data_IF_448028423066
#
_entry.id   IF_448028423066
#
_cell.length_a   1.000
_cell.length_b   1.000
_cell.length_c   1.000
_cell.angle_alpha   90.00
_cell.angle_beta   90.00
_cell.angle_gamma   90.00
#
_symmetry.space_group_name_H-M   'P 1'
#
loop_
_entity.id
_entity.type
_entity.pdbx_description
1 polymer ?
#
# COMPACT_ATOMS: atom_id res chain seq x y z
N UNK A 1 25.67 6.52 -5.57
CA UNK A 1 25.06 7.67 -6.52
C UNK A 1 23.49 7.55 -5.39
N UNK A 2 23.73 8.93 -5.65
CA UNK A 2 22.09 9.75 -5.31
C UNK A 2 21.58 10.23 -6.09
N UNK A 3 20.13 9.78 -7.02
CA UNK A 3 19.34 9.82 -7.69
C UNK A 3 18.18 10.90 -6.77
N UNK A 4 17.92 11.95 -7.64
CA UNK A 4 16.86 12.97 -6.66
C UNK A 4 15.40 13.09 -7.46
N UNK A 5 14.42 13.91 -7.43
CA UNK A 5 13.82 14.48 -8.41
C UNK A 5 14.55 15.67 -9.27
N UNK A 6 13.89 15.21 -11.04
CA UNK A 6 14.46 16.40 -11.24
C UNK A 6 13.31 16.92 -12.14
N UNK A 7 12.46 16.36 -12.64
CA UNK A 7 10.94 17.11 -13.25
C UNK A 7 10.02 15.79 -13.22
N UNK A 8 9.01 16.49 -13.71
CA UNK A 8 7.86 15.67 -14.25
C UNK A 8 7.17 16.11 -15.64
N UNK A 9 6.48 15.35 -16.21
CA UNK A 9 5.52 15.19 -17.60
C UNK A 9 4.71 14.69 -17.58
N UNK A 10 3.53 14.77 -17.92
CA UNK A 10 3.01 13.99 -19.02
C UNK A 10 2.63 13.41 -20.34
N UNK A 11 2.84 12.31 -20.45
CA UNK A 11 3.48 11.46 -21.88
C UNK A 11 1.57 11.17 -22.33
N UNK A 12 1.68 11.19 -23.36
CA UNK A 12 0.46 11.48 -24.53
C UNK A 12 0.92 10.61 -26.15
N UNK A 13 -0.37 9.80 -26.02
CA UNK A 13 0.26 8.87 -27.38
C UNK A 13 -0.57 9.74 -28.31
N UNK A 14 -0.01 9.65 -29.38
CA UNK A 14 -0.26 10.18 -30.87
C UNK A 14 -1.99 10.61 -31.11
N UNK A 15 -2.84 9.96 -30.49
CA UNK A 15 -4.15 10.39 -30.45
C UNK A 15 -4.38 11.13 -29.70
N UNK A 16 -3.69 11.75 -28.49
CA UNK A 16 -4.08 12.90 -27.35
C UNK A 16 -4.27 11.97 -26.39
N UNK A 17 -4.18 10.21 -25.89
CA UNK A 17 -4.53 9.77 -24.63
C UNK A 17 -3.25 9.70 -24.66
N UNK A 18 -3.78 10.21 -22.43
CA UNK A 18 -2.77 10.13 -21.69
C UNK A 18 -2.25 8.67 -21.31
N UNK A 19 -0.92 8.61 -21.52
CA UNK A 19 -0.27 7.25 -21.27
C UNK A 19 0.48 6.76 -20.02
N UNK A 20 0.92 7.81 -19.17
CA UNK A 20 2.00 7.80 -18.17
C UNK A 20 2.24 9.27 -17.61
N UNK A 21 2.93 8.92 -16.25
CA UNK A 21 3.96 10.37 -15.71
C UNK A 21 4.77 10.24 -16.08
N UNK A 22 5.87 10.61 -16.65
CA UNK A 22 7.09 10.13 -16.58
C UNK A 22 7.62 11.39 -15.87
N UNK A 23 8.85 10.91 -15.05
CA UNK A 23 9.74 11.32 -13.70
C UNK A 23 10.93 11.28 -14.14
N UNK A 24 11.71 12.34 -14.40
CA UNK A 24 13.43 12.24 -14.30
C UNK A 24 13.67 12.23 -13.39
N UNK A 25 14.60 11.56 -12.54
CA UNK A 25 15.76 11.33 -11.61
C UNK A 25 16.84 11.78 -11.88
N UNK A 26 17.65 12.65 -11.19
CA UNK A 26 18.75 13.19 -11.60
C UNK A 26 19.81 13.07 -10.55
N UNK A 27 21.07 13.47 -11.00
CA UNK A 27 22.36 13.30 -9.84
C UNK A 27 23.39 14.47 -10.11
N UNK A 28 23.94 14.93 -9.49
CA UNK A 28 25.00 16.37 -8.99
C UNK A 28 26.10 15.60 -10.21
N UNK A 29 26.25 14.60 -10.64
CA UNK A 29 27.02 13.61 -11.63
C UNK A 29 26.64 13.35 -12.88
N UNK A 30 25.66 14.10 -13.12
CA UNK A 30 25.07 14.22 -14.83
C UNK A 30 24.42 12.99 -14.92
N UNK A 31 23.55 12.05 -13.82
CA UNK A 31 22.68 11.18 -14.22
C UNK A 31 21.67 11.70 -14.55
N UNK A 32 20.52 10.75 -16.02
CA UNK A 32 19.46 11.19 -16.15
C UNK A 32 18.63 9.85 -16.27
N UNK A 33 17.53 9.46 -15.44
CA UNK A 33 17.12 8.50 -15.52
C UNK A 33 15.49 8.48 -15.29
N UNK A 34 14.95 8.38 -16.52
CA UNK A 34 13.52 8.62 -17.21
C UNK A 34 12.77 6.74 -16.12
N UNK A 35 11.36 7.74 -15.51
CA UNK A 35 11.21 6.53 -14.85
C UNK A 35 9.75 6.61 -15.57
N UNK A 36 8.61 5.76 -16.16
CA UNK A 36 7.33 6.16 -16.55
C UNK A 36 6.31 5.22 -15.30
N UNK A 37 5.95 6.10 -14.79
CA UNK A 37 4.88 6.32 -13.79
C UNK A 37 3.54 6.03 -14.01
N UNK A 38 2.19 5.28 -13.83
CA UNK A 38 0.68 5.37 -14.06
C UNK A 38 0.25 6.65 -14.29
N UNK A 39 -0.14 7.24 -15.34
CA UNK A 39 -0.94 8.20 -15.34
C UNK A 39 -1.81 9.24 -14.24
N UNK A 40 -2.46 8.35 -13.88
CA UNK A 40 -2.85 9.24 -12.03
C UNK A 40 -2.32 9.78 -11.34
N UNK A 41 -1.12 8.91 -11.51
CA UNK A 41 0.22 9.85 -10.78
C UNK A 41 0.88 11.08 -10.71
N UNK A 42 0.74 11.34 -11.79
CA UNK A 42 0.76 13.03 -12.33
C UNK A 42 0.05 14.03 -11.15
N UNK A 43 -0.42 13.81 -10.45
CA UNK A 43 -1.31 14.73 -9.25
C UNK A 43 -0.12 14.43 -7.65
N UNK A 44 0.67 13.57 -8.23
CA UNK A 44 1.63 13.39 -6.92
C UNK A 44 2.65 14.33 -6.17
N UNK A 45 2.59 15.11 -5.30
CA UNK A 45 4.05 15.77 -4.82
C UNK A 45 5.09 15.38 -5.27
N UNK A 46 6.26 16.18 -5.76
CA UNK A 46 7.57 15.67 -6.36
C UNK A 46 8.36 14.80 -5.50
N UNK A 47 7.58 15.09 -3.53
CA UNK A 47 8.83 13.75 -2.87
C UNK A 47 7.98 12.87 -2.82
N UNK A 48 6.84 12.41 -3.61
CA UNK A 48 6.04 11.06 -3.66
C UNK A 48 6.23 10.48 -4.81
N UNK A 49 6.60 11.29 -6.06
CA UNK A 49 7.08 10.91 -7.19
C UNK A 49 8.53 10.31 -6.89
N UNK A 50 9.17 10.96 -6.40
CA UNK A 50 11.14 10.43 -5.95
C UNK A 50 10.80 9.41 -5.97
N UNK A 51 9.94 8.53 -4.23
CA UNK A 51 10.10 7.60 -3.86
C UNK A 51 9.46 6.54 -4.56
N UNK A 52 8.12 6.94 -5.36
CA UNK A 52 7.41 5.90 -6.51
C UNK A 52 8.82 5.70 -7.52
N UNK A 53 9.11 6.49 -7.89
CA UNK A 53 10.29 6.47 -9.09
C UNK A 53 11.47 5.56 -8.55
N UNK A 54 11.97 6.04 -7.18
CA UNK A 54 13.08 5.23 -6.72
C UNK A 54 12.27 3.54 -6.08
N UNK A 55 11.24 3.85 -6.04
CA UNK A 55 10.61 2.46 -5.90
C UNK A 55 10.93 1.63 -6.42
N UNK A 56 10.89 1.98 -8.43
CA UNK A 56 10.43 1.30 -9.44
C UNK A 56 12.07 0.76 -9.71
N UNK A 57 12.76 1.89 -9.51
CA UNK A 57 14.58 1.63 -9.61
C UNK A 57 14.91 0.51 -8.51
N UNK A 58 14.45 0.48 -7.43
CA UNK A 58 14.86 -0.71 -6.60
C UNK A 58 13.95 -1.79 -7.28
N UNK A 59 13.10 -2.43 -7.47
CA UNK A 59 12.01 -3.07 -7.89
C UNK A 59 13.36 -4.14 -9.07
N UNK A 60 12.98 -3.12 -10.17
CA UNK A 60 13.66 -3.61 -11.15
C UNK A 60 15.19 -4.09 -10.97
N UNK A 61 16.09 -3.60 -10.28
CA UNK A 61 17.54 -4.54 -10.09
C UNK A 61 17.91 -4.91 -8.90
N UNK A 62 16.89 -5.01 -7.96
CA UNK A 62 16.51 -5.88 -6.58
C UNK A 62 15.32 -6.82 -6.21
N UNK A 63 15.14 -7.16 -7.11
CA UNK A 63 13.67 -8.30 -7.53
C UNK A 63 13.72 -8.96 -6.54
N UNK A 64 14.21 -9.70 -6.11
CA UNK A 64 13.91 -10.86 -4.85
C UNK A 64 14.33 -10.27 -3.75
N UNK A 65 15.06 -9.30 -3.34
CA UNK A 65 15.10 -8.30 -2.30
C UNK A 65 13.82 -7.99 -2.25
N UNK A 66 13.03 -6.77 -2.94
CA UNK A 66 12.19 -5.98 -3.00
C UNK A 66 10.74 -7.16 -2.66
N UNK A 67 10.83 -8.16 -3.43
CA UNK A 67 9.60 -8.97 -3.42
C UNK A 67 9.16 -9.81 -1.81
N UNK A 68 10.78 -9.90 -1.09
CA UNK A 68 10.53 -10.78 -0.05
C UNK A 68 10.75 -9.69 1.07
N UNK A 69 10.91 -8.33 0.83
CA UNK A 69 10.60 -7.37 2.12
C UNK A 69 8.85 -7.10 1.76
N UNK A 70 8.14 -6.95 0.38
CA UNK A 70 6.56 -6.39 0.49
C UNK A 70 5.96 -7.82 1.32
N UNK A 71 6.46 -9.09 0.79
CA UNK A 71 5.84 -10.47 1.25
C UNK A 71 6.14 -9.95 2.97
N UNK A 72 7.27 -9.73 3.64
CA UNK A 72 7.26 -9.85 5.11
C UNK A 72 6.23 -8.68 5.65
N UNK A 73 6.50 -7.36 5.14
CA UNK A 73 5.54 -6.59 4.98
C UNK A 73 3.70 -6.69 5.18
N UNK A 74 3.30 -7.83 3.94
CA UNK A 74 2.21 -8.45 4.27
C UNK A 74 2.08 -9.62 5.29
N UNK A 75 3.10 -10.26 5.53
CA UNK A 75 2.60 -11.71 6.61
C UNK A 75 2.57 -10.96 7.55
N UNK A 76 3.42 -9.83 8.20
CA UNK A 76 3.19 -8.68 9.65
C UNK A 76 1.82 -8.18 9.44
N UNK A 77 1.16 -7.59 8.37
CA UNK A 77 -0.22 -7.24 8.52
C UNK A 77 -1.10 -8.14 8.34
N UNK A 78 -1.22 -8.92 7.69
CA UNK A 78 -2.55 -9.91 8.01
C UNK A 78 -1.87 -10.99 9.71
N UNK A 79 -0.87 -10.95 10.10
CA UNK A 79 -0.53 -11.58 11.68
C UNK A 79 -1.68 -10.21 12.44
N UNK A 80 -1.28 -9.37 12.20
CA UNK A 80 -2.15 -8.20 13.12
C UNK A 80 -3.29 -8.50 12.92
N UNK A 81 -3.94 -8.62 11.50
CA UNK A 81 -5.98 -8.60 11.48
C UNK A 81 -5.76 -9.93 12.17
N UNK A 82 -5.36 -10.86 12.18
CA UNK A 82 -5.18 -12.40 12.69
C UNK A 82 -5.76 -12.19 14.01
N UNK A 83 -4.92 -11.26 14.96
CA UNK A 83 -4.56 -11.01 16.27
C UNK A 83 -5.86 -9.91 16.77
N UNK A 84 -5.95 -9.21 15.81
CA UNK A 84 -7.23 -8.16 16.26
C UNK A 84 -8.81 -8.81 16.00
N UNK A 85 -8.32 -9.92 15.00
CA UNK A 85 -9.99 -10.43 15.38
C UNK A 85 -9.98 -11.59 15.63
N UNK A 86 -9.07 -12.49 16.41
CA UNK A 86 -8.58 -13.24 17.80
C UNK A 86 -9.47 -12.27 18.69
N UNK A 87 -9.01 -10.84 19.20
CA UNK A 87 -9.36 -9.92 20.07
C UNK A 87 -10.68 -9.76 19.64
N UNK A 88 -11.38 -9.48 18.73
CA UNK A 88 -12.64 -9.02 18.60
C UNK A 88 -13.43 -10.14 18.70
N UNK A 89 -13.41 -10.96 18.42
CA UNK A 89 -14.12 -12.58 18.73
C UNK A 89 -14.04 -12.91 20.29
N UNK A 90 -13.15 -12.76 20.96
CA UNK A 90 -12.87 -12.92 22.38
C UNK A 90 -13.64 -12.03 23.20
N UNK A 91 -13.89 -10.56 22.48
CA UNK A 91 -14.24 -9.75 23.32
C UNK A 91 -16.12 -9.51 23.38
N UNK A 92 -16.33 -10.18 21.77
CA UNK A 92 -17.74 -10.07 21.85
C UNK A 92 -18.12 -11.44 22.48
N UNK A 93 -17.43 -12.52 22.79
CA UNK A 93 -17.99 -13.36 23.68
C UNK A 93 -18.35 -13.01 25.03
N UNK A 94 -17.22 -12.24 25.22
CA UNK A 94 -17.03 -11.66 26.88
C UNK A 94 -18.51 -10.87 26.95
N UNK A 95 -18.57 -10.11 26.14
CA UNK A 95 -19.95 -9.59 25.88
C UNK A 95 -21.11 -9.92 25.92
N UNK A 96 -20.98 -10.55 25.41
CA UNK A 96 -22.33 -12.03 25.36
C UNK A 96 -22.65 -12.52 26.50
N UNK A 97 -21.27 -13.11 26.84
CA UNK A 97 -21.82 -13.72 28.61
C UNK A 97 -21.88 -12.72 29.40
N UNK A 98 -21.88 -11.58 29.97
CA UNK A 98 -21.63 -10.39 30.40
C UNK A 98 -23.56 -10.25 30.55
N UNK A 99 -24.13 -10.00 29.14
CA UNK A 99 -25.50 -9.96 29.11
C UNK A 99 -26.10 -11.20 29.29
N UNK A 100 -25.97 -12.23 28.84
CA UNK A 100 -26.23 -13.39 29.86
C UNK A 100 -26.44 -13.37 31.18
N UNK A 101 -25.08 -13.08 31.74
CA UNK A 101 -25.43 -13.03 33.61
C UNK A 101 -26.32 -12.40 33.95
N UNK A 102 -26.24 -10.95 33.23
CA UNK A 102 -27.47 -9.72 33.49
C UNK A 102 -28.84 -10.11 33.40
N UNK A 103 -28.81 -11.55 32.31
CA UNK A 103 -30.33 -11.90 32.16
C UNK A 103 -31.26 -10.99 31.21
N UNK A 104 -30.28 -10.20 30.40
CA UNK A 104 -30.64 -9.33 29.51
C UNK A 104 -30.18 -10.44 27.92
N UNK A 105 -29.70 -11.56 28.17
CA UNK A 105 -29.99 -12.54 27.25
C UNK A 105 -30.61 -14.29 27.58
N UNK A 106 -31.24 -14.24 26.62
CA UNK A 106 -31.87 -16.23 27.38
C UNK A 106 -31.47 -16.64 26.10
N UNK A 107 -31.81 -18.16 26.44
CA UNK A 107 -31.34 -19.28 25.67
C UNK A 107 -32.33 -19.00 24.25
N UNK A 108 -33.28 -18.70 24.27
CA UNK A 108 -34.57 -18.34 22.93
C UNK A 108 -33.70 -17.71 22.03
N UNK A 109 -33.16 -16.61 22.18
CA UNK A 109 -32.67 -15.84 20.93
C UNK A 109 -31.77 -16.67 19.80
N UNK A 110 -32.24 -17.55 19.62
CA UNK A 110 -30.79 -18.50 18.61
C UNK A 110 -31.40 -19.14 17.33
N UNK A 111 -33.06 -18.97 17.49
CA UNK A 111 -34.08 -20.26 16.52
C UNK A 111 -34.82 -18.97 15.43
N UNK A 112 -33.77 -18.06 15.19
CA UNK A 112 -34.53 -17.76 13.78
C UNK A 112 -33.17 -17.13 12.80
N UNK A 113 -33.12 -17.99 12.26
CA UNK A 113 -32.55 -17.92 10.79
C UNK A 113 -31.87 -18.99 9.96
#
# INVERSE_FOLDING_TARGET
>A
MKLKFGSKSQEFAVDGTVTGTKVTLTNDEGAFYPIMLSADKISLSNSELEEAALEVIYQENFRDKYENEKFNEITKELASYKENSEVAQVTLLDVVTQLYDKGVLTDETTTQN
#
